data_IF_849138445525
#
_entry.id   IF_849138445525
#
_cell.length_a   1.000
_cell.length_b   1.000
_cell.length_c   1.000
_cell.angle_alpha   90.00
_cell.angle_beta   90.00
_cell.angle_gamma   90.00
#
_symmetry.space_group_name_H-M   'P 1'
#
loop_
_entity.id
_entity.type
_entity.pdbx_description
1 polymer ?
#
# COMPACT_ATOMS: atom_id res chain seq x y z
N UNK A 1 8.85 -16.39 6.23
CA UNK A 1 9.56 -15.00 6.21
C UNK A 1 9.28 -14.20 7.19
N UNK A 2 7.90 -13.26 7.19
CA UNK A 2 7.51 -12.23 8.39
C UNK A 2 7.34 -13.18 9.57
N UNK A 3 6.96 -14.17 9.89
CA UNK A 3 7.93 -15.06 11.08
C UNK A 3 8.65 -14.89 11.53
N UNK A 4 9.49 -15.08 10.86
CA UNK A 4 10.61 -15.41 10.99
C UNK A 4 11.26 -13.60 11.16
N UNK A 5 11.04 -12.76 10.49
CA UNK A 5 11.40 -11.89 10.82
C UNK A 5 10.77 -10.97 11.67
N UNK A 6 9.84 -11.27 12.87
CA UNK A 6 9.23 -10.98 13.73
C UNK A 6 9.96 -11.65 14.91
N UNK A 7 10.64 -12.92 14.73
CA UNK A 7 11.41 -13.86 15.73
C UNK A 7 12.80 -13.12 16.17
N UNK A 8 13.29 -12.50 14.67
CA UNK A 8 14.64 -11.70 14.63
C UNK A 8 14.55 -10.11 15.18
N UNK A 9 13.25 -9.78 14.96
CA UNK A 9 13.38 -8.63 15.77
C UNK A 9 13.02 -8.48 17.25
N UNK A 10 12.39 -9.86 17.59
CA UNK A 10 12.22 -9.64 19.14
C UNK A 10 13.12 -10.48 19.80
N UNK A 11 13.92 -11.23 19.43
CA UNK A 11 15.74 -11.37 19.88
C UNK A 11 16.09 -10.35 19.57
N UNK A 12 16.29 -8.86 19.20
CA UNK A 12 17.59 -7.90 18.64
C UNK A 12 16.92 -6.31 19.01
N UNK A 13 18.14 -6.25 20.18
CA UNK A 13 17.46 -4.95 19.91
C UNK A 13 17.48 -3.72 18.79
N UNK A 14 18.36 -4.37 17.51
CA UNK A 14 18.88 -3.37 16.72
C UNK A 14 17.96 -3.39 15.73
N UNK A 15 17.04 -2.13 15.29
CA UNK A 15 16.64 -2.33 14.47
C UNK A 15 16.90 -3.19 12.90
N UNK A 16 15.76 -3.93 12.42
CA UNK A 16 15.53 -4.76 11.49
C UNK A 16 15.92 -3.88 10.28
N UNK A 17 16.26 -3.99 9.15
CA UNK A 17 16.35 -3.30 7.66
C UNK A 17 16.72 -4.42 6.83
N UNK A 18 15.79 -4.45 5.94
CA UNK A 18 16.10 -5.51 4.11
C UNK A 18 16.43 -4.71 3.63
N UNK A 19 18.12 -5.03 3.40
CA UNK A 19 18.52 -4.42 2.57
C UNK A 19 18.79 -3.95 0.98
N UNK A 20 17.77 -5.48 0.44
CA UNK A 20 17.66 -5.35 -1.23
C UNK A 20 16.15 -6.69 -0.88
N UNK A 21 15.00 -5.68 -1.41
CA UNK A 21 14.14 -6.72 -1.83
C UNK A 21 13.26 -6.35 -3.29
N UNK A 22 12.63 -6.60 -4.07
CA UNK A 22 11.76 -6.92 -4.60
C UNK A 22 10.65 -7.96 -5.35
N UNK A 23 9.88 -8.05 -6.26
CA UNK A 23 8.68 -8.86 -6.37
C UNK A 23 9.12 -10.35 -7.14
N UNK A 24 10.31 -9.94 -8.35
CA UNK A 24 10.78 -11.84 -8.81
C UNK A 24 12.46 -11.16 -9.02
N UNK A 25 13.00 -11.70 -8.19
CA UNK A 25 14.41 -11.71 -8.53
C UNK A 25 14.81 -11.78 -9.88
N UNK A 26 16.43 -12.21 -10.05
CA UNK A 26 17.11 -11.55 -11.53
C UNK A 26 16.11 -10.55 -12.29
N UNK A 27 16.30 -9.53 -11.96
CA UNK A 27 15.77 -8.27 -12.79
C UNK A 27 14.00 -8.08 -12.59
N UNK A 28 13.58 -9.14 -12.43
CA UNK A 28 11.85 -9.22 -12.75
C UNK A 28 11.49 -10.26 -13.64
N UNK A 29 10.13 -10.36 -13.69
CA UNK A 29 9.69 -11.12 -15.10
C UNK A 29 8.75 -10.08 -15.73
N UNK A 30 9.30 -9.53 -17.00
CA UNK A 30 7.88 -9.23 -17.86
C UNK A 30 6.60 -9.18 -18.15
N UNK A 31 5.57 -8.16 -18.17
CA UNK A 31 4.11 -9.20 -17.82
C UNK A 31 3.82 -9.59 -15.94
N UNK A 32 4.44 -9.49 -15.59
CA UNK A 32 4.04 -9.43 -13.94
C UNK A 32 4.80 -8.97 -13.22
N UNK A 33 6.24 -8.13 -12.99
CA UNK A 33 6.90 -7.50 -12.13
C UNK A 33 6.61 -5.94 -12.35
N UNK A 34 6.56 -5.68 -13.65
CA UNK A 34 5.89 -4.61 -14.45
C UNK A 34 4.68 -4.05 -14.47
N UNK A 35 3.33 -4.84 -13.48
CA UNK A 35 2.31 -4.79 -13.61
C UNK A 35 1.67 -4.18 -12.44
N UNK A 36 0.09 -4.01 -12.43
CA UNK A 36 -0.35 -3.35 -11.52
C UNK A 36 -0.53 -4.69 -9.98
N UNK A 37 -0.44 -6.03 -10.31
CA UNK A 37 -0.39 -6.80 -9.54
C UNK A 37 1.51 -6.69 -8.72
N UNK A 38 2.47 -6.06 -9.68
CA UNK A 38 3.42 -5.92 -8.60
C UNK A 38 3.08 -4.61 -7.36
N UNK A 39 2.33 -3.74 -7.66
CA UNK A 39 1.34 -2.66 -7.02
C UNK A 39 1.32 -2.99 -5.52
N UNK A 40 0.07 -4.19 -5.86
CA UNK A 40 -1.13 -4.57 -4.98
C UNK A 40 -0.01 -5.84 -3.88
N UNK A 41 0.97 -6.43 -4.71
CA UNK A 41 1.99 -6.82 -3.78
C UNK A 41 2.79 -6.12 -2.77
N UNK A 42 3.76 -4.97 -3.64
CA UNK A 42 4.14 -4.01 -2.52
C UNK A 42 3.59 -3.30 -1.48
N UNK A 43 2.03 -2.91 -1.77
CA UNK A 43 1.38 -2.52 -1.24
C UNK A 43 1.36 -3.45 0.45
N UNK A 44 0.84 -4.46 0.02
CA UNK A 44 0.86 -5.48 1.44
C UNK A 44 2.06 -5.89 1.60
N UNK A 45 3.48 -5.88 1.08
CA UNK A 45 3.98 -6.26 1.55
C UNK A 45 5.05 -5.59 2.45
N UNK A 46 4.94 -4.48 1.89
CA UNK A 46 5.56 -3.17 2.68
C UNK A 46 4.96 -2.95 4.05
N UNK A 47 3.53 -3.01 3.74
CA UNK A 47 2.87 -2.55 5.01
C UNK A 47 2.88 -3.98 6.27
N UNK A 48 3.16 -5.15 5.43
CA UNK A 48 3.30 -6.53 6.49
C UNK A 48 4.64 -6.48 7.42
N UNK A 49 5.70 -5.91 6.34
CA UNK A 49 6.93 -5.95 6.78
C UNK A 49 7.02 -5.13 7.60
N UNK A 50 6.58 -3.58 7.48
CA UNK A 50 6.58 -2.39 8.78
C UNK A 50 5.95 -3.26 10.15
N UNK A 51 4.69 -3.65 10.09
CA UNK A 51 4.01 -4.34 10.65
C UNK A 51 4.78 -5.72 11.71
N UNK A 52 5.50 -5.98 11.06
CA UNK A 52 6.49 -7.38 11.70
C UNK A 52 7.73 -6.36 12.42
N UNK A 53 8.07 -5.16 12.29
CA UNK A 53 8.67 -4.71 12.83
C UNK A 53 10.13 -4.14 11.74
N UNK A 54 10.01 -4.54 10.68
CA UNK A 54 11.05 -3.41 9.80
C UNK A 54 11.21 -2.37 9.53
N UNK A 55 12.31 -1.61 10.06
CA UNK A 55 12.67 -0.24 9.81
C UNK A 55 12.67 0.60 8.38
N UNK A 56 13.42 -0.33 7.67
CA UNK A 56 13.83 0.20 6.40
C UNK A 56 13.37 -1.63 5.39
N UNK A 57 13.15 -0.71 4.00
CA UNK A 57 12.88 -1.63 3.17
C UNK A 57 13.61 -0.80 1.93
N UNK A 58 14.69 -1.65 1.46
CA UNK A 58 15.39 -1.02 0.19
C UNK A 58 14.66 -1.81 -1.26
N UNK A 59 14.19 -1.35 -1.77
CA UNK A 59 13.67 -1.76 -3.55
C UNK A 59 14.59 -1.74 -4.15
N UNK A 60 15.22 -3.06 -5.20
CA UNK A 60 16.10 -2.99 -5.98
C UNK A 60 15.47 -1.89 -7.06
N UNK A 61 16.46 -1.03 -7.45
CA UNK A 61 16.39 -0.54 -8.84
C UNK A 61 17.23 -0.10 -9.67
N UNK A 62 17.50 -0.35 -10.54
CA UNK A 62 18.49 0.44 -11.83
C UNK A 62 17.99 1.16 -12.75
N UNK A 63 17.45 2.55 -12.43
CA UNK A 63 17.34 3.95 -13.02
C UNK A 63 17.25 3.78 -14.43
N UNK A 64 18.89 3.21 -14.55
CA UNK A 64 19.32 3.61 -16.04
C UNK A 64 19.41 2.11 -17.11
N UNK A 65 19.52 0.99 -16.10
CA UNK A 65 19.25 -0.31 -16.73
C UNK A 65 18.17 -0.95 -16.39
N UNK A 66 16.94 -0.52 -16.33
CA UNK A 66 15.80 -0.85 -16.08
C UNK A 66 15.39 -2.38 -16.31
N UNK A 67 15.30 -3.17 -14.88
CA UNK A 67 14.32 -4.52 -14.35
C UNK A 67 12.64 -4.25 -14.57
N UNK A 68 12.37 -5.46 -15.04
CA UNK A 68 11.03 -5.66 -14.97
C UNK A 68 10.35 -4.95 -14.05
N UNK A 69 11.20 -5.03 -12.60
CA UNK A 69 10.69 -5.03 -11.48
C UNK A 69 10.93 -3.20 -11.24
N UNK A 70 12.12 -2.44 -11.70
CA UNK A 70 12.28 -0.99 -11.45
C UNK A 70 11.00 -0.19 -10.85
N UNK A 71 11.22 0.19 -10.17
CA UNK A 71 10.11 0.85 -9.16
C UNK A 71 10.02 2.60 -10.63
N UNK A 72 11.00 2.84 -10.77
CA UNK A 72 11.15 4.00 -11.85
C UNK A 72 11.99 3.39 -13.16
N UNK A 73 12.03 4.52 -13.88
CA UNK A 73 12.32 4.26 -15.14
C UNK A 73 12.69 5.53 -15.63
N UNK A 74 14.10 5.81 -16.08
CA UNK A 74 14.39 6.85 -16.82
C UNK A 74 14.31 6.70 -18.42
N UNK A 75 14.39 7.56 -18.80
CA UNK A 75 13.32 7.87 -20.20
C UNK A 75 14.13 9.08 -20.99
N UNK A 76 14.25 9.02 -22.21
CA UNK A 76 14.40 10.64 -23.32
C UNK A 76 13.54 11.67 -22.26
N UNK A 77 12.23 11.39 -22.24
CA UNK A 77 11.22 12.63 -21.91
C UNK A 77 11.03 12.64 -20.09
N UNK A 78 11.81 11.78 -19.37
CA UNK A 78 12.17 12.01 -18.24
C UNK A 78 11.58 10.74 -17.36
N UNK A 79 11.56 11.03 -16.15
CA UNK A 79 11.12 9.67 -15.24
C UNK A 79 9.66 9.30 -15.31
N UNK A 80 9.59 8.07 -15.57
CA UNK A 80 8.76 6.73 -15.58
C UNK A 80 8.52 6.69 -14.54
N UNK A 81 7.17 6.52 -13.85
CA UNK A 81 7.08 5.60 -12.63
C UNK A 81 6.36 4.25 -13.62
N UNK A 82 7.11 3.28 -12.48
CA UNK A 82 6.46 1.94 -12.65
C UNK A 82 4.92 1.63 -11.57
N UNK A 83 4.50 0.80 -11.84
CA UNK A 83 2.99 0.49 -10.70
C UNK A 83 3.74 0.59 -9.32
N UNK A 84 4.13 -0.22 -9.27
CA UNK A 84 5.16 -0.32 -8.15
C UNK A 84 4.81 0.78 -7.24
N UNK A 85 6.29 1.92 -8.11
CA UNK A 85 6.43 3.06 -7.58
C UNK A 85 4.71 3.46 -6.96
N UNK A 86 3.67 3.43 -7.04
CA UNK A 86 2.27 4.37 -6.20
C UNK A 86 2.33 3.53 -5.11
N UNK A 87 2.57 2.25 -5.04
CA UNK A 87 2.56 1.45 -3.74
C UNK A 87 3.64 1.93 -2.68
N UNK A 88 4.78 2.19 -3.44
CA UNK A 88 5.86 2.91 -2.44
C UNK A 88 5.31 4.63 -1.96
N UNK A 89 4.35 5.10 -2.72
CA UNK A 89 4.19 6.47 -2.35
C UNK A 89 2.88 6.64 -1.21
N UNK A 90 1.86 5.45 -1.40
CA UNK A 90 1.17 5.13 -0.79
C UNK A 90 2.01 4.75 0.91
N UNK A 91 2.95 3.73 0.98
CA UNK A 91 3.96 3.05 1.67
C UNK A 91 4.60 4.32 2.73
N UNK A 92 4.84 5.63 2.00
CA UNK A 92 5.61 6.65 2.54
C UNK A 92 4.62 7.14 3.73
N UNK A 93 3.11 7.06 3.44
CA UNK A 93 2.22 7.85 4.58
C UNK A 93 2.39 7.07 5.77
N UNK A 94 2.64 5.94 6.05
CA UNK A 94 3.36 5.28 7.12
C UNK A 94 4.22 5.24 8.04
N UNK A 95 5.20 6.62 7.39
CA UNK A 95 6.21 6.58 7.95
C UNK A 95 6.13 6.84 9.54
N UNK A 96 6.85 6.58 10.53
CA UNK A 96 6.77 6.75 11.86
C UNK A 96 5.66 6.36 12.92
N UNK A 97 4.87 5.73 12.03
CA UNK A 97 3.49 4.87 12.54
C UNK A 97 4.04 4.03 13.58
N UNK A 98 3.37 3.11 14.23
CA UNK A 98 3.31 1.91 15.25
C UNK A 98 2.45 1.20 14.74
N UNK A 99 2.71 0.15 14.20
CA UNK A 99 1.50 -1.46 13.88
C UNK A 99 0.65 -1.68 15.43
N UNK A 100 -0.83 -1.81 14.93
CA UNK A 100 -1.79 -2.60 15.54
C UNK A 100 -1.95 -3.55 14.89
N UNK A 101 -2.88 -4.64 16.05
CA UNK A 101 -2.90 -5.66 15.60
C UNK A 101 -4.34 -5.28 14.78
N UNK A 102 -4.78 -6.13 13.46
CA UNK A 102 -5.59 -6.23 12.53
C UNK A 102 -5.90 -7.65 12.82
N UNK A 103 -7.26 -7.91 12.03
CA UNK A 103 -7.82 -9.17 12.04
C UNK A 103 -8.17 -9.40 10.69
N UNK A 104 -8.87 -10.07 9.63
CA UNK A 104 -9.79 -10.13 8.81
C UNK A 104 -10.67 -10.95 8.95
N UNK A 105 -11.68 -11.46 8.95
CA UNK A 105 -12.91 -11.98 8.70
C UNK A 105 -13.54 -12.55 6.99
N UNK A 106 -14.04 -13.53 7.26
CA UNK A 106 -14.49 -13.71 5.71
C UNK A 106 -14.33 -13.12 4.27
N UNK A 107 -12.73 -13.10 4.14
CA UNK A 107 -12.81 -12.37 2.67
C UNK A 107 -10.94 -13.32 2.84
N UNK A 108 -10.87 -13.86 1.83
CA UNK A 108 -9.92 -15.09 1.87
C UNK A 108 -8.81 -14.33 1.39
N UNK A 109 -9.03 -13.34 0.19
CA UNK A 109 -8.29 -12.81 -0.63
C UNK A 109 -8.46 -11.19 -0.41
N UNK A 110 -8.67 -10.88 0.82
CA UNK A 110 -8.28 -9.41 1.62
C UNK A 110 -7.14 -9.33 2.92
N UNK A 111 -6.24 -8.71 2.40
CA UNK A 111 -5.47 -8.13 3.43
C UNK A 111 -5.30 -6.68 4.28
N UNK A 112 -5.49 -6.87 5.56
CA UNK A 112 -5.69 -5.84 6.04
C UNK A 112 -4.43 -5.74 7.39
N UNK A 113 -3.35 -4.14 7.31
CA UNK A 113 -3.09 -3.80 8.14
C UNK A 113 -2.91 -3.13 8.59
N UNK A 114 -3.37 -2.66 10.29
CA UNK A 114 -3.15 -1.00 10.28
C UNK A 114 -1.58 -0.83 11.29
N UNK A 115 -1.90 0.42 11.71
CA UNK A 115 -0.99 1.81 12.00
C UNK A 115 -1.93 2.60 12.93
N UNK A 116 -1.26 3.24 13.61
CA UNK A 116 -1.72 4.37 14.61
C UNK A 116 -0.05 5.14 14.14
N UNK A 117 -0.39 6.71 14.34
CA UNK A 117 1.09 7.70 13.74
C UNK A 117 0.98 8.32 15.44
N UNK A 118 1.44 9.08 15.81
CA UNK A 118 2.38 9.25 16.61
C UNK A 118 1.68 10.73 17.25
N UNK A 119 0.38 11.24 16.03
CA UNK A 119 -0.55 11.92 16.18
C UNK A 119 -2.16 11.45 16.55
N UNK A 120 -1.69 10.10 16.45
CA UNK A 120 -3.16 9.36 17.03
C UNK A 120 -3.72 9.03 15.47
N UNK A 121 -3.32 9.50 14.71
CA UNK A 121 -4.22 9.29 13.13
C UNK A 121 -4.42 7.37 12.84
N UNK A 122 -5.11 7.22 12.90
CA UNK A 122 -5.40 5.42 12.44
C UNK A 122 -5.29 5.10 11.01
N UNK A 123 -4.22 4.91 10.54
CA UNK A 123 -4.41 4.20 9.04
C UNK A 123 -4.32 2.89 8.80
N UNK A 124 -5.46 2.41 8.05
CA UNK A 124 -5.48 1.23 7.87
C UNK A 124 -5.15 0.96 5.80
N UNK A 125 -3.96 0.14 5.89
CA UNK A 125 -4.27 -0.36 4.43
C UNK A 125 -4.96 -1.69 4.08
N UNK A 126 -5.53 -1.66 3.95
CA UNK A 126 -6.58 -2.32 2.41
C UNK A 126 -6.17 -3.33 1.20
N UNK A 127 -5.59 -4.01 0.98
CA UNK A 127 -5.55 -4.74 -0.68
C UNK A 127 -6.74 -5.96 -0.77
N UNK A 128 -7.05 -5.83 -2.11
CA UNK A 128 -8.09 -6.73 -2.51
C UNK A 128 -6.88 -7.57 -3.55
N UNK A 129 -6.91 -8.47 -3.58
CA UNK A 129 -6.53 -9.91 -4.61
C UNK A 129 -7.47 -10.48 -5.31
N UNK A 130 -8.88 -10.12 -5.02
CA UNK A 130 -9.93 -10.57 -5.87
C UNK A 130 -9.49 -10.45 -7.41
N UNK A 131 -9.59 -11.16 -8.42
CA UNK A 131 -9.56 -11.03 -9.80
C UNK A 131 -10.36 -9.49 -10.27
N UNK A 132 -9.51 -9.07 -11.18
CA UNK A 132 -10.48 -8.37 -11.91
C UNK A 132 -11.83 -8.81 -12.23
N UNK A 133 -12.89 -7.85 -12.45
CA UNK A 133 -14.29 -8.48 -12.87
C UNK A 133 -15.06 -8.42 -11.63
N UNK A 134 -14.84 -8.68 -10.30
CA UNK A 134 -15.17 -9.16 -9.42
C UNK A 134 -16.02 -8.18 -8.71
N UNK A 135 -16.74 -8.64 -8.18
CA UNK A 135 -17.56 -7.90 -7.19
C UNK A 135 -16.91 -7.27 -6.19
N UNK A 136 -17.15 -5.56 -6.20
CA UNK A 136 -16.39 -5.22 -5.19
C UNK A 136 -17.17 -5.43 -3.42
N UNK A 137 -15.74 -6.07 -3.24
CA UNK A 137 -15.85 -6.05 -1.42
C UNK A 137 -16.94 -5.10 -0.49
N UNK A 138 -17.38 -5.09 0.16
CA UNK A 138 -17.89 -3.92 1.44
C UNK A 138 -17.30 -4.99 2.24
N UNK A 139 -15.83 -3.62 2.53
CA UNK A 139 -15.39 -3.65 4.25
C UNK A 139 -16.18 -3.08 5.18
N UNK A 140 -16.21 -3.72 5.88
CA UNK A 140 -16.61 -2.93 7.40
C UNK A 140 -15.30 -2.80 8.41
N UNK A 141 -14.83 -1.96 8.36
CA UNK A 141 -14.30 -1.81 9.84
C UNK A 141 -14.46 -1.39 11.05
N UNK A 142 -14.33 -2.17 12.12
CA UNK A 142 -14.28 -2.02 13.40
C UNK A 142 -12.96 -1.44 14.27
N UNK A 143 -12.97 -0.18 14.23
CA UNK A 143 -12.12 0.52 15.23
C UNK A 143 -11.79 1.12 16.11
N UNK A 144 -11.22 0.29 17.30
CA UNK A 144 -11.49 0.74 18.20
C UNK A 144 -10.87 2.47 18.59
N UNK A 145 -11.87 3.08 19.15
CA UNK A 145 -11.39 5.05 19.79
C UNK A 145 -12.60 5.70 19.23
N UNK A 146 -12.52 6.56 19.12
CA UNK A 146 -13.39 8.13 18.81
C UNK A 146 -12.71 8.64 17.83
N UNK A 147 -12.90 7.50 16.70
CA UNK A 147 -12.98 8.11 14.91
C UNK A 147 -14.40 8.23 15.08
N UNK A 148 -14.81 9.10 14.15
CA UNK A 148 -15.99 9.76 13.16
C UNK A 148 -16.16 9.25 11.97
N UNK A 149 -14.87 9.51 11.34
CA UNK A 149 -14.88 9.24 10.11
C UNK A 149 -13.19 9.24 9.73
N UNK A 150 -13.02 9.35 7.94
CA UNK A 150 -11.45 9.90 7.64
C UNK A 150 -11.97 9.66 6.09
N UNK A 151 -10.78 9.94 5.81
CA UNK A 151 -11.12 9.73 3.92
C UNK A 151 -10.31 8.31 3.57
N UNK A 152 -10.12 8.15 2.53
CA UNK A 152 -9.48 7.08 1.53
C UNK A 152 -9.00 7.36 0.22
N UNK A 153 -7.46 6.85 -0.12
CA UNK A 153 -6.50 7.30 -0.48
C UNK A 153 -6.57 5.65 -1.72
N UNK A 154 -6.86 5.83 -2.58
CA UNK A 154 -7.04 4.35 -3.63
C UNK A 154 -5.99 4.53 -4.25
N UNK A 155 -5.49 2.89 -4.51
CA UNK A 155 -4.48 2.39 -4.93
C UNK A 155 -5.42 2.13 -6.37
N UNK A 156 -5.46 2.15 -7.81
CA UNK A 156 -6.08 1.67 -8.57
C UNK A 156 -5.81 1.61 -10.11
N UNK A 157 -5.83 0.76 -11.20
CA UNK A 157 -5.67 0.68 -12.37
C UNK A 157 -6.71 -0.20 -13.06
N UNK A 158 -6.64 -0.17 -14.90
CA UNK A 158 -7.66 -0.73 -15.41
C UNK A 158 -7.88 -2.47 -15.14
N UNK A 159 -7.01 -2.79 -14.79
CA UNK A 159 -6.90 -4.26 -14.33
C UNK A 159 -5.08 -4.53 -13.71
N UNK A 160 -5.20 -5.72 -12.78
CA UNK A 160 -4.43 -6.75 -12.66
C UNK A 160 -3.07 -6.41 -13.35
N UNK A 161 -2.67 -6.90 -14.54
CA UNK A 161 -1.78 -6.50 -15.33
C UNK A 161 -1.42 -5.63 -16.30
N UNK A 162 -2.19 -4.18 -15.78
CA UNK A 162 -2.07 -3.00 -16.33
C UNK A 162 -0.75 -2.34 -15.81
N UNK A 163 0.17 -2.23 -16.98
CA UNK A 163 1.88 -1.42 -16.78
C UNK A 163 1.48 -0.07 -16.94
N UNK A 164 0.28 0.59 -16.62
CA UNK A 164 0.33 2.02 -16.78
C UNK A 164 -1.06 2.19 -16.93
N UNK A 165 -1.47 4.03 -16.48
CA UNK A 165 -2.54 4.13 -16.04
C UNK A 165 -2.96 4.02 -14.63
N UNK A 166 -2.05 3.85 -13.63
CA UNK A 166 -1.92 3.24 -12.02
C UNK A 166 -2.99 4.72 -11.65
N UNK A 167 -3.45 4.76 -10.90
CA UNK A 167 -3.67 6.24 -9.85
C UNK A 167 -3.15 5.73 -8.56
N UNK A 168 -3.38 6.89 -7.90
CA UNK A 168 -3.34 6.79 -6.65
C UNK A 168 -4.18 8.35 -5.95
N UNK A 169 -5.18 7.95 -5.44
CA UNK A 169 -5.76 9.05 -5.04
C UNK A 169 -6.51 9.59 -6.07
N UNK A 170 -6.54 8.95 -7.38
CA UNK A 170 -7.40 9.93 -8.88
C UNK A 170 -6.17 10.26 -9.43
N UNK A 171 -4.88 10.64 -8.76
CA UNK A 171 -3.93 11.32 -9.75
C UNK A 171 -3.15 10.10 -10.11
N UNK A 172 -1.50 10.53 -11.13
CA UNK A 172 -0.37 9.53 -11.50
C UNK A 172 0.42 10.49 -11.33
N UNK A 173 1.52 9.76 -11.23
CA UNK A 173 2.96 10.60 -11.49
C UNK A 173 3.12 11.13 -12.76
N UNK A 174 3.73 12.61 -12.70
CA UNK A 174 3.68 13.01 -14.00
C UNK A 174 5.40 12.98 -14.18
N UNK A 175 6.18 13.18 -15.59
CA UNK A 175 7.62 13.07 -15.76
C UNK A 175 8.37 14.06 -15.26
N UNK A 176 7.71 15.04 -14.32
CA UNK A 176 8.99 15.68 -13.38
C UNK A 176 8.64 14.88 -11.79
N UNK A 177 8.29 13.74 -12.35
CA UNK A 177 8.65 13.39 -10.93
C UNK A 177 7.57 13.40 -9.39
N UNK A 178 6.56 14.39 -10.05
CA UNK A 178 5.68 14.89 -9.19
C UNK A 178 4.36 14.18 -8.70
N UNK A 179 4.14 13.57 -7.78
CA UNK A 179 2.19 13.39 -7.37
C UNK A 179 1.59 14.51 -6.53
N UNK A 180 0.32 14.46 -6.94
CA UNK A 180 -0.77 14.38 -6.18
C UNK A 180 -1.85 13.82 -6.26
N UNK A 181 -2.75 13.62 -4.90
CA UNK A 181 -3.97 12.84 -5.00
C UNK A 181 -4.48 14.24 -5.60
N UNK A 182 -5.88 13.90 -6.81
CA UNK A 182 -7.23 14.45 -6.97
C UNK A 182 -7.95 14.92 -5.15
N UNK A 183 -8.32 16.00 -4.92
CA UNK A 183 -8.82 16.24 -4.12
C UNK A 183 -10.34 16.84 -4.30
N UNK A 184 -11.32 16.79 -3.76
CA UNK A 184 -10.89 16.47 -2.01
C UNK A 184 -11.05 14.57 -2.35
N UNK A 185 -10.39 14.10 -1.66
CA UNK A 185 -10.33 12.62 -1.00
C UNK A 185 -11.60 12.53 -0.22
N UNK A 186 -12.57 10.93 -1.26
CA UNK A 186 -13.75 10.72 -0.69
C UNK A 186 -13.58 9.89 1.04
N UNK A 187 -14.51 10.33 1.35
CA UNK A 187 -14.69 10.09 3.28
C UNK A 187 -15.37 9.26 3.38
N UNK A 188 -15.09 8.47 4.53
CA UNK A 188 -15.75 7.63 5.05
C UNK A 188 -16.46 7.70 6.55
N UNK A 189 -17.37 7.50 6.38
CA UNK A 189 -18.45 8.03 8.49
C UNK A 189 -18.68 6.65 8.78
N UNK A 190 -18.46 6.71 10.33
CA UNK A 190 -18.69 5.60 11.07
C UNK A 190 -19.94 6.09 10.89
N UNK A 191 -20.87 4.55 10.81
CA UNK A 191 -22.61 4.31 11.47
C UNK A 191 -23.14 3.23 11.88
N UNK A 192 -23.73 3.07 12.85
CA UNK A 192 -23.95 2.62 13.98
C UNK A 192 -22.94 1.32 14.00
N UNK A 193 -21.61 2.10 14.47
CA UNK A 193 -20.72 2.15 15.24
C UNK A 193 -19.43 0.82 14.17
N UNK A 194 -20.01 1.23 13.17
CA UNK A 194 -18.89 0.67 12.09
C UNK A 194 -18.53 1.67 11.00
N UNK A 195 -17.19 1.69 10.25
CA UNK A 195 -16.89 2.41 8.95
C UNK A 195 -17.19 1.49 8.32
N UNK A 196 -17.64 2.16 6.77
CA UNK A 196 -18.08 0.71 5.83
C UNK A 196 -17.86 1.58 4.42
N UNK A 197 -16.62 0.46 3.52
CA UNK A 197 -16.24 1.10 1.93
C UNK A 197 -16.39 -0.19 1.55
N UNK A 198 -16.54 0.03 0.17
CA UNK A 198 -16.62 -0.40 -1.33
C UNK A 198 -14.85 -0.30 -1.57
N UNK A 199 -14.77 -1.91 -2.14
CA UNK A 199 -13.36 -2.22 -2.62
C UNK A 199 -13.35 -2.59 -3.86
N UNK A 200 -13.08 -2.38 -4.35
CA UNK A 200 -12.72 -2.33 -6.04
C UNK A 200 -12.26 -4.01 -5.89
N UNK A 201 -12.09 -4.91 -6.79
CA UNK A 201 -11.30 -6.16 -7.04
C UNK A 201 -10.10 -5.55 -7.74
N UNK A 202 -9.16 -6.51 -7.25
CA UNK A 202 -7.94 -5.90 -7.81
C UNK A 202 -7.61 -4.37 -7.47
N UNK A 203 -7.29 -4.26 -6.38
CA UNK A 203 -7.27 -3.05 -5.52
C UNK A 203 -6.33 -2.66 -4.16
N UNK A 204 -6.39 -1.34 -3.84
CA UNK A 204 -5.85 -0.90 -2.38
C UNK A 204 -6.26 0.21 -2.47
N UNK A 205 -6.60 0.49 -0.49
CA UNK A 205 -6.39 1.13 0.03
C UNK A 205 -5.35 2.01 1.27
N UNK A 206 -5.60 2.68 1.25
CA UNK A 206 -5.04 3.67 2.78
C UNK A 206 -6.01 4.31 3.40
N UNK A 207 -6.74 3.77 4.38
CA UNK A 207 -8.26 4.41 5.25
C UNK A 207 -7.44 5.07 6.34
N UNK A 208 -7.62 6.34 6.33
CA UNK A 208 -6.66 7.52 7.68
C UNK A 208 -8.06 8.01 7.89
N UNK A 209 -7.79 7.73 9.71
CA UNK A 209 -8.94 8.24 10.46
C UNK A 209 -8.36 9.26 11.60
N UNK A 210 -8.68 9.89 11.50
CA UNK A 210 -8.55 11.22 12.55
C UNK A 210 -8.69 11.30 13.79
N UNK A 211 -8.60 11.63 14.96
CA UNK A 211 -8.99 11.94 16.14
C UNK A 211 -10.13 13.13 16.15
N UNK A 212 -11.05 12.83 17.40
CA UNK A 212 -11.80 13.93 17.33
C UNK A 212 -11.26 15.16 17.46
N UNK A 213 -11.51 16.50 16.68
CA UNK A 213 -10.84 18.00 16.82
C UNK A 213 -9.67 17.72 16.17
N UNK A 214 -9.25 16.81 15.40
CA UNK A 214 -7.99 16.99 14.21
C UNK A 214 -8.50 17.55 12.87
#
# INVERSE_FOLDING_TARGET
>A
MLSSLRAIQRSSAIPLRIDETNNVSCKGQPGVSNTFASALWAADYTARAMAAGVRGLDFHDLINRPGAYSPLVARKDGLHANPEWYALLMAQRLAGSKALRATVHSAPNLTATAFLSAGGVAQIVLVNFDPAGGTPLLVRLRVPGRFAGGTILRLTAPSAYATSQVKLGGGEVMASGTWSARLPLPRIYKRRGSLALSLPASSAALVTLAPPGA
#
